data_IF_708328829681
#
_entry.id   IF_708328829681
#
_cell.length_a   1.000
_cell.length_b   1.000
_cell.length_c   1.000
_cell.angle_alpha   90.00
_cell.angle_beta   90.00
_cell.angle_gamma   90.00
#
_symmetry.space_group_name_H-M   'P 1'
#
loop_
_entity.id
_entity.type
_entity.pdbx_description
1 polymer ?
#
# COMPACT_ATOMS: atom_id res chain seq x y z
N UNK A 1 9.99 10.43 14.06
CA UNK A 1 8.47 10.39 13.21
C UNK A 1 7.38 12.12 13.07
N UNK A 2 8.05 12.70 12.13
CA UNK A 2 7.97 13.93 11.47
C UNK A 2 6.31 14.34 10.67
N UNK A 3 5.08 14.35 11.34
CA UNK A 3 4.05 13.75 10.50
C UNK A 3 3.78 15.26 9.97
N UNK A 4 4.29 15.65 8.68
CA UNK A 4 3.95 16.49 7.85
C UNK A 4 2.19 16.65 7.81
N UNK A 5 2.20 18.38 8.10
CA UNK A 5 0.75 19.33 8.48
C UNK A 5 0.61 20.29 7.61
N UNK A 6 0.01 19.88 6.32
CA UNK A 6 -0.39 20.95 5.79
C UNK A 6 -1.57 21.45 6.44
N UNK A 7 -0.91 23.01 6.70
CA UNK A 7 -2.27 23.98 7.24
C UNK A 7 -3.53 24.31 6.43
N UNK A 8 -4.20 24.45 7.18
CA UNK A 8 -5.87 24.62 6.44
C UNK A 8 -6.54 25.77 6.95
N UNK A 9 -6.08 26.29 7.94
CA UNK A 9 -6.56 27.50 8.57
C UNK A 9 -5.37 28.44 9.41
N UNK A 10 -5.85 29.37 9.70
CA UNK A 10 -5.41 29.88 10.76
C UNK A 10 -6.15 31.41 11.34
N UNK A 11 -5.79 31.26 13.07
CA UNK A 11 -6.18 32.13 13.67
C UNK A 11 -5.18 33.28 14.42
N UNK A 12 -5.49 34.35 14.91
CA UNK A 12 -4.41 35.29 15.65
C UNK A 12 -3.49 34.12 16.93
N UNK A 13 -4.58 33.12 17.29
CA UNK A 13 -3.45 32.50 18.23
C UNK A 13 -3.80 31.04 17.93
N UNK A 14 -4.27 30.42 16.69
CA UNK A 14 -4.35 29.21 16.40
C UNK A 14 -4.15 28.30 14.95
N UNK A 15 -3.31 27.73 14.66
CA UNK A 15 -3.68 26.93 13.76
C UNK A 15 -3.90 25.35 13.35
N UNK A 16 -4.81 25.58 12.35
CA UNK A 16 -5.48 24.32 11.98
C UNK A 16 -4.92 23.81 10.73
N UNK A 17 -3.74 22.51 10.42
CA UNK A 17 -3.41 21.39 10.13
C UNK A 17 -3.99 20.30 9.74
N UNK A 18 -4.17 19.80 8.45
CA UNK A 18 -4.25 18.38 8.19
C UNK A 18 -3.38 17.52 8.10
N UNK A 19 -3.03 16.60 8.98
CA UNK A 19 -2.32 15.59 9.22
C UNK A 19 -2.40 14.54 7.81
N UNK A 20 -1.19 14.25 7.46
CA UNK A 20 -1.19 13.48 6.22
C UNK A 20 -1.92 11.89 6.90
N UNK A 21 -2.64 11.10 6.26
CA UNK A 21 -2.99 9.78 6.74
C UNK A 21 -1.64 8.93 7.52
N UNK A 22 -1.74 8.21 8.27
CA UNK A 22 -0.67 8.27 9.07
C UNK A 22 -0.06 6.59 8.99
N UNK A 23 -1.04 5.72 8.14
CA UNK A 23 -0.83 4.45 7.72
C UNK A 23 -0.26 4.15 6.62
N UNK A 24 1.21 3.74 6.21
CA UNK A 24 1.16 3.81 5.04
C UNK A 24 0.58 2.57 4.51
N UNK A 25 0.12 2.34 3.30
CA UNK A 25 -0.38 1.48 2.89
C UNK A 25 0.10 0.38 1.74
N UNK A 26 0.30 -1.02 2.26
CA UNK A 26 1.72 -1.55 1.16
C UNK A 26 0.48 -2.94 0.53
N UNK A 27 0.58 -2.69 -0.43
CA UNK A 27 -0.38 -3.65 -1.61
C UNK A 27 0.68 -4.58 -1.87
N UNK A 28 0.13 -5.60 -1.88
CA UNK A 28 1.34 -7.00 -2.47
C UNK A 28 0.58 -8.07 -2.85
N UNK A 29 0.53 -8.03 -4.65
CA UNK A 29 -0.36 -8.65 -5.43
C UNK A 29 0.18 -9.73 -5.96
N UNK A 30 -1.15 -10.97 -5.98
CA UNK A 30 -0.66 -12.66 -6.76
C UNK A 30 -0.15 -12.16 -7.88
N UNK A 31 -0.03 -11.24 -9.02
CA UNK A 31 0.44 -10.81 -10.36
C UNK A 31 1.88 -11.12 -10.29
N UNK A 32 2.65 -11.12 -9.71
CA UNK A 32 4.33 -11.27 -9.76
C UNK A 32 4.56 -12.74 -10.91
N UNK A 33 5.47 -12.60 -11.47
CA UNK A 33 6.34 -13.43 -12.01
C UNK A 33 7.04 -14.44 -11.63
N UNK A 34 6.47 -15.81 -11.56
CA UNK A 34 7.70 -16.96 -10.97
C UNK A 34 8.55 -17.55 -11.89
N UNK A 35 9.84 -17.67 -11.76
CA UNK A 35 10.86 -17.98 -13.25
C UNK A 35 10.49 -19.15 -13.68
N UNK A 36 9.79 -20.16 -13.18
CA UNK A 36 9.29 -21.36 -13.67
C UNK A 36 7.80 -21.51 -14.13
N UNK A 37 7.30 -20.79 -13.30
CA UNK A 37 5.65 -21.10 -13.57
C UNK A 37 5.19 -19.51 -14.28
N UNK A 38 5.45 -18.88 -14.65
CA UNK A 38 5.36 -17.23 -15.23
C UNK A 38 4.62 -16.20 -14.53
N UNK A 39 3.55 -15.43 -15.55
CA UNK A 39 2.63 -14.76 -14.36
C UNK A 39 1.46 -14.75 -13.82
N UNK A 40 1.05 -14.71 -12.58
CA UNK A 40 0.33 -14.94 -11.70
C UNK A 40 0.82 -16.37 -10.72
N UNK A 41 2.15 -16.46 -10.68
CA UNK A 41 2.68 -17.63 -9.86
C UNK A 41 3.49 -17.01 -8.82
N UNK A 42 3.56 -15.37 -8.97
CA UNK A 42 4.67 -14.82 -7.58
C UNK A 42 3.52 -13.99 -7.01
N UNK A 43 4.42 -13.48 -5.33
CA UNK A 43 3.65 -12.28 -5.15
C UNK A 43 4.86 -10.75 -5.16
N UNK A 44 4.23 -9.93 -5.78
CA UNK A 44 4.93 -8.72 -6.20
C UNK A 44 4.02 -7.65 -5.54
N UNK A 45 5.48 -7.03 -4.80
CA UNK A 45 6.62 -7.21 -4.63
C UNK A 45 7.15 -8.54 -3.71
N UNK A 46 8.02 -9.33 -3.87
CA UNK A 46 8.49 -10.67 -2.95
C UNK A 46 8.67 -9.97 -1.74
N UNK A 47 9.55 -8.89 -1.80
CA UNK A 47 10.18 -8.55 -0.53
C UNK A 47 9.21 -7.04 -0.05
N UNK A 48 9.02 -6.49 1.07
CA UNK A 48 8.13 -5.33 1.17
C UNK A 48 9.05 -4.52 2.63
N UNK A 49 9.41 -3.77 2.86
CA UNK A 49 9.77 -3.32 3.57
C UNK A 49 8.83 -2.24 4.43
N UNK A 50 8.54 -2.51 5.51
CA UNK A 50 7.23 -1.93 6.25
C UNK A 50 7.45 -1.23 7.48
N UNK A 51 6.65 -0.08 7.62
CA UNK A 51 7.23 0.90 8.67
C UNK A 51 5.90 0.48 9.52
N UNK A 52 6.02 0.72 10.72
CA UNK A 52 5.36 0.44 12.14
C UNK A 52 3.88 0.85 12.02
N UNK A 53 3.14 0.76 12.50
CA UNK A 53 1.89 1.47 11.92
C UNK A 53 1.31 1.09 10.83
N UNK A 54 1.81 0.84 9.90
CA UNK A 54 1.38 0.23 8.45
C UNK A 54 0.22 -0.57 8.24
N UNK A 55 -0.37 -0.74 7.22
CA UNK A 55 -1.51 -1.75 6.92
C UNK A 55 -0.98 -2.53 5.87
N UNK A 56 -0.85 -3.88 5.88
CA UNK A 56 -0.43 -4.92 4.37
C UNK A 56 -1.70 -5.79 4.27
N UNK A 57 -1.62 -5.45 2.89
CA UNK A 57 -2.86 -5.46 2.37
C UNK A 57 -2.78 -6.82 0.90
N UNK A 58 -3.43 -7.96 1.28
CA UNK A 58 -2.91 -9.15 0.11
C UNK A 58 -3.70 -9.07 -0.74
N UNK A 59 -3.92 -8.91 -1.99
CA UNK A 59 -4.17 -8.62 -2.73
C UNK A 59 -4.55 -9.75 -4.38
N UNK A 60 -5.46 -10.76 -4.21
CA UNK A 60 -5.52 -11.74 -4.88
C UNK A 60 -6.04 -11.18 -6.04
N UNK A 61 -5.11 -10.51 -7.25
CA UNK A 61 -5.79 -10.46 -8.36
C UNK A 61 -6.09 -12.11 -9.11
N UNK A 62 -7.41 -12.01 -9.29
CA UNK A 62 -7.99 -13.31 -10.00
C UNK A 62 -7.15 -13.76 -11.07
N UNK A 63 -6.26 -14.98 -11.12
CA UNK A 63 -5.77 -15.29 -12.27
C UNK A 63 -6.48 -15.19 -13.58
N UNK A 64 -6.63 -15.23 -14.75
CA UNK A 64 -6.62 -15.24 -15.84
C UNK A 64 -7.17 -17.22 -16.26
N UNK A 65 -6.32 -17.53 -15.23
CA UNK A 65 -6.71 -19.26 -15.00
C UNK A 65 -8.14 -19.48 -14.78
N UNK A 66 -9.11 -18.51 -14.05
CA UNK A 66 -10.44 -18.79 -13.71
C UNK A 66 -11.13 -18.50 -14.34
N UNK A 67 -10.86 -17.82 -15.61
CA UNK A 67 -11.91 -18.08 -17.00
C UNK A 67 -11.78 -19.10 -17.51
N UNK A 68 -11.27 -20.15 -17.77
CA UNK A 68 -11.57 -21.36 -18.28
C UNK A 68 -12.04 -22.66 -17.81
N UNK A 69 -12.75 -22.82 -16.78
CA UNK A 69 -13.27 -23.52 -15.82
C UNK A 69 -14.88 -23.98 -16.23
#
# INVERSE_FOLDING_TARGET
NDVSCDVVSYQSNQIYCQTKNAAPHVIISSNGVHPTYGSGFAWSPQFATVQQGAIVEWQWSSSALLTTL
#
